data_IF_648610120031
#
_entry.id   IF_648610120031
#
_cell.length_a   1.000
_cell.length_b   1.000
_cell.length_c   1.000
_cell.angle_alpha   90.00
_cell.angle_beta   90.00
_cell.angle_gamma   90.00
#
_symmetry.space_group_name_H-M   'P 1'
#
loop_
_entity.id
_entity.type
_entity.pdbx_description
1 polymer ?
#
# COMPACT_ATOMS: atom_id res chain seq x y z
N UNK A 1 -24.42 -15.25 -10.58
CA UNK A 1 -23.03 -14.44 -11.36
C UNK A 1 -21.97 -14.72 -10.27
N UNK A 2 -20.84 -14.97 -10.81
CA UNK A 2 -19.28 -15.39 -9.98
C UNK A 2 -18.72 -14.09 -10.41
N UNK A 3 -18.00 -14.06 -9.10
CA UNK A 3 -16.84 -13.33 -8.78
C UNK A 3 -15.53 -13.75 -8.58
N UNK A 4 -14.53 -13.50 -9.19
CA UNK A 4 -13.76 -14.36 -9.21
C UNK A 4 -12.61 -13.28 -8.13
N UNK A 5 -11.39 -13.92 -7.77
CA UNK A 5 -10.56 -13.14 -6.52
C UNK A 5 -9.43 -13.37 -6.59
N UNK A 6 -8.29 -13.03 -7.89
CA UNK A 6 -7.08 -13.41 -7.88
C UNK A 6 -6.14 -13.15 -6.98
N UNK A 7 -6.48 -13.13 -5.72
CA UNK A 7 -5.45 -12.31 -4.84
C UNK A 7 -4.59 -11.92 -4.86
N UNK A 8 -4.53 -10.62 -4.47
CA UNK A 8 -3.09 -9.37 -3.70
C UNK A 8 -2.45 -9.83 -3.21
N UNK A 9 -1.06 -9.77 -3.70
CA UNK A 9 0.21 -10.17 -3.05
C UNK A 9 0.77 -8.48 -2.58
N UNK A 10 1.48 -8.21 -1.62
CA UNK A 10 2.15 -7.22 -1.77
C UNK A 10 3.84 -7.34 -2.12
N UNK A 11 4.12 -6.18 -3.03
CA UNK A 11 5.19 -6.23 -3.99
C UNK A 11 6.47 -5.40 -3.10
N UNK A 12 5.88 -4.81 -2.08
CA UNK A 12 6.99 -3.87 -1.73
C UNK A 12 7.85 -4.36 -0.21
N UNK A 13 7.10 -5.65 -0.30
CA UNK A 13 8.52 -6.54 1.09
C UNK A 13 9.42 -6.19 0.67
N UNK A 14 10.40 -6.31 -0.66
CA UNK A 14 11.77 -6.08 -0.61
C UNK A 14 12.25 -8.01 -0.66
N UNK A 15 11.55 -9.28 -0.74
CA UNK A 15 11.15 -10.26 -1.21
C UNK A 15 11.46 -10.55 -2.30
N UNK A 16 12.09 -11.64 -3.25
CA UNK A 16 12.52 -11.58 -4.28
C UNK A 16 11.47 -12.44 -4.99
N UNK A 17 10.61 -13.13 -4.30
CA UNK A 17 9.33 -14.45 -4.29
C UNK A 17 8.06 -12.94 -4.69
N UNK A 18 8.28 -11.55 -4.39
CA UNK A 18 7.29 -11.16 -4.09
C UNK A 18 7.28 -10.27 -5.48
N UNK A 19 8.24 -10.08 -5.91
CA UNK A 19 8.55 -8.82 -6.91
C UNK A 19 7.75 -9.09 -7.84
N UNK A 20 7.57 -10.06 -8.61
CA UNK A 20 6.72 -10.49 -10.03
C UNK A 20 5.03 -10.39 -9.61
N UNK A 21 4.45 -10.07 -8.29
CA UNK A 21 3.06 -10.99 -8.11
C UNK A 21 2.38 -9.92 -8.83
N UNK A 22 2.56 -8.53 -8.41
CA UNK A 22 1.94 -7.57 -9.64
C UNK A 22 1.75 -7.49 -10.89
N UNK A 23 2.43 -8.15 -11.91
CA UNK A 23 2.66 -8.27 -13.06
C UNK A 23 1.65 -9.59 -13.16
N UNK A 24 2.28 -10.65 -12.52
CA UNK A 24 1.41 -11.65 -12.25
C UNK A 24 0.01 -11.64 -12.74
N UNK A 25 -0.56 -10.76 -11.28
CA UNK A 25 -2.31 -10.44 -11.30
C UNK A 25 -2.73 -9.91 -12.63
N UNK A 26 -1.99 -8.71 -12.89
CA UNK A 26 -2.25 -7.90 -14.36
C UNK A 26 -2.33 -9.05 -15.52
N UNK A 27 -1.52 -10.33 -15.75
CA UNK A 27 -1.66 -10.91 -16.62
C UNK A 27 -2.72 -12.19 -16.38
N UNK A 28 -3.10 -12.69 -15.51
CA UNK A 28 -3.44 -13.38 -14.83
C UNK A 28 -4.90 -12.36 -14.81
N UNK A 29 -4.97 -11.66 -14.85
CA UNK A 29 -6.49 -10.80 -14.58
C UNK A 29 -7.10 -10.68 -16.28
N UNK A 30 -6.02 -10.22 -17.02
CA UNK A 30 -6.57 -10.70 -18.84
C UNK A 30 -6.86 -11.72 -18.99
N UNK A 31 -6.12 -12.58 -18.64
CA UNK A 31 -6.30 -14.05 -19.11
C UNK A 31 -7.62 -14.58 -18.46
N UNK A 32 -8.31 -14.33 -17.30
CA UNK A 32 -9.53 -14.59 -17.06
C UNK A 32 -10.47 -14.15 -17.78
N UNK A 33 -10.56 -12.64 -17.73
CA UNK A 33 -11.15 -11.83 -18.47
C UNK A 33 -11.58 -12.51 -20.30
N UNK A 34 -10.72 -12.85 -20.50
CA UNK A 34 -10.83 -13.51 -21.99
C UNK A 34 -10.98 -14.53 -21.89
N UNK A 35 -10.65 -15.65 -21.16
CA UNK A 35 -11.37 -17.32 -20.89
C UNK A 35 -12.69 -17.16 -20.29
N UNK A 36 -13.22 -15.99 -19.30
CA UNK A 36 -14.57 -16.17 -18.94
C UNK A 36 -14.78 -14.59 -18.62
N UNK A 37 -15.42 -14.27 -19.97
CA UNK A 37 -16.22 -12.96 -20.19
C UNK A 37 -17.32 -12.38 -19.37
N UNK A 38 -17.89 -13.70 -19.22
CA UNK A 38 -19.41 -13.58 -17.75
C UNK A 38 -19.23 -13.37 -16.52
N UNK A 39 -17.97 -13.52 -16.11
CA UNK A 39 -17.49 -13.70 -14.46
C UNK A 39 -17.05 -11.98 -14.34
N UNK A 40 -17.28 -11.48 -13.49
CA UNK A 40 -16.73 -10.74 -12.84
C UNK A 40 -15.33 -10.96 -11.81
N UNK A 41 -14.91 -9.64 -11.93
CA UNK A 41 -13.50 -9.77 -11.32
C UNK A 41 -13.08 -8.46 -10.19
N UNK A 42 -12.65 -9.27 -9.00
CA UNK A 42 -12.66 -8.22 -8.03
C UNK A 42 -11.18 -8.95 -6.99
N UNK A 43 -10.93 -7.54 -6.79
CA UNK A 43 -9.60 -7.78 -5.23
C UNK A 43 -9.69 -7.06 -4.82
N UNK A 44 -8.88 -7.09 -3.21
CA UNK A 44 -8.57 -6.49 -2.26
C UNK A 44 -7.24 -5.34 -2.73
N UNK A 45 -7.32 -4.37 -3.17
CA UNK A 45 -6.42 -3.34 -4.21
C UNK A 45 -5.02 -3.21 -2.91
N UNK A 46 -5.69 -2.65 -1.86
CA UNK A 46 -4.86 -2.18 -1.26
C UNK A 46 -3.06 -3.06 -0.58
N UNK A 47 -3.49 -4.21 -0.59
CA UNK A 47 -2.16 -5.25 -0.43
C UNK A 47 -1.46 -5.41 -0.71
N UNK A 48 -1.52 -4.69 -2.26
CA UNK A 48 0.05 -4.78 -2.77
C UNK A 48 0.59 -3.76 -2.39
N UNK A 49 0.49 -2.77 -2.03
CA UNK A 49 1.73 -1.69 -1.21
C UNK A 49 1.91 -2.19 -0.03
N UNK A 50 1.18 -2.93 0.93
CA UNK A 50 1.50 -2.63 2.31
C UNK A 50 2.73 -2.72 2.58
N UNK A 51 3.00 -2.20 3.84
CA UNK A 51 4.34 -1.17 4.48
C UNK A 51 4.86 -0.25 3.61
N UNK A 52 4.29 0.14 2.83
CA UNK A 52 4.80 1.55 2.36
C UNK A 52 4.48 2.70 2.66
N UNK A 53 4.66 4.15 2.82
CA UNK A 53 4.13 5.18 3.26
C UNK A 53 3.04 5.42 2.88
N UNK A 54 2.38 6.18 3.92
CA UNK A 54 0.71 6.41 2.94
C UNK A 54 0.47 7.24 1.62
N UNK A 55 1.53 8.16 1.60
CA UNK A 55 1.61 8.38 0.10
C UNK A 55 1.96 8.00 -0.81
N UNK A 56 3.01 7.60 -0.89
CA UNK A 56 3.75 5.94 -1.76
C UNK A 56 2.35 5.00 -2.13
N UNK A 57 1.38 4.47 -0.80
CA UNK A 57 0.87 3.30 -1.17
C UNK A 57 -0.44 4.15 -2.13
N UNK A 58 -1.04 5.56 -1.80
CA UNK A 58 -1.79 6.28 -2.72
C UNK A 58 -1.56 6.31 -4.06
N UNK A 59 -0.58 6.43 -4.13
CA UNK A 59 0.00 6.63 -6.04
C UNK A 59 0.41 4.92 -6.17
N UNK A 60 0.74 4.19 -5.20
CA UNK A 60 0.80 2.86 -6.21
C UNK A 60 -0.39 1.99 -6.42
N UNK A 61 -1.45 2.06 -5.44
CA UNK A 61 -2.76 1.71 -5.62
C UNK A 61 -3.80 2.33 -6.75
N UNK A 62 -3.10 4.25 -7.07
CA UNK A 62 -4.20 4.20 -7.82
C UNK A 62 -3.87 3.69 -9.89
N UNK A 63 -2.61 3.77 -9.24
CA UNK A 63 -1.69 3.41 -10.85
C UNK A 63 -2.06 2.06 -11.15
N UNK A 64 -1.95 0.97 -9.67
CA UNK A 64 -2.40 -0.39 -9.80
C UNK A 64 -3.66 -0.80 -10.55
N UNK A 65 -4.73 0.12 -9.56
CA UNK A 65 -5.82 0.09 -9.99
C UNK A 65 -6.01 0.26 -11.58
N UNK A 66 -5.85 1.23 -12.43
CA UNK A 66 -5.96 1.24 -13.90
C UNK A 66 -4.94 0.57 -14.65
N UNK A 67 -3.61 0.03 -13.71
CA UNK A 67 -3.83 -1.17 -14.73
C UNK A 67 -4.12 -2.70 -14.87
N UNK A 68 -5.04 -2.80 -13.59
CA UNK A 68 -6.27 -4.26 -13.55
C UNK A 68 -7.02 -3.80 -14.27
N UNK A 69 -7.69 -2.75 -14.11
CA UNK A 69 -8.96 -1.99 -15.20
C UNK A 69 -8.45 -2.34 -16.73
N UNK A 70 -7.72 -1.54 -17.28
CA UNK A 70 -7.22 -2.15 -18.87
C UNK A 70 -6.96 -3.47 -18.87
N UNK A 71 -6.53 -3.96 -17.76
CA UNK A 71 -6.67 -5.78 -17.87
C UNK A 71 -7.70 -6.86 -17.68
N UNK A 72 -8.83 -5.81 -17.86
CA UNK A 72 -10.20 -6.54 -17.49
C UNK A 72 -11.01 -6.78 -16.26
N UNK A 73 -10.40 -6.21 -15.08
CA UNK A 73 -10.86 -5.92 -14.00
C UNK A 73 -11.90 -4.95 -13.46
N UNK A 74 -13.07 -6.05 -13.07
CA UNK A 74 -14.59 -5.20 -13.43
C UNK A 74 -14.81 -4.33 -11.70
N UNK A 75 -14.02 -4.63 -10.93
CA UNK A 75 -14.81 -4.10 -9.72
C UNK A 75 -13.02 -4.49 -8.88
N UNK A 76 -13.31 -3.58 -7.38
CA UNK A 76 -12.39 -3.31 -6.69
C UNK A 76 -12.52 -3.07 -5.39
N UNK A 77 -11.92 -3.68 -4.43
CA UNK A 77 -11.95 -3.42 -2.75
C UNK A 77 -11.13 -2.77 -2.60
N UNK A 78 -11.39 -1.08 -2.44
CA UNK A 78 -11.06 -0.10 -2.18
C UNK A 78 -11.25 0.93 -1.16
N UNK A 79 -10.08 1.84 -0.61
CA UNK A 79 -10.62 3.40 0.06
C UNK A 79 -11.30 4.12 -1.24
N UNK A 80 -12.21 4.46 -1.65
CA UNK A 80 -12.39 5.57 -2.54
C UNK A 80 -11.68 7.01 -2.85
N UNK A 81 -11.44 7.32 -1.12
CA UNK A 81 -10.96 8.78 -0.65
C UNK A 81 -9.56 8.68 -1.14
N UNK A 82 -8.72 7.60 -1.23
CA UNK A 82 -7.32 7.31 -1.14
C UNK A 82 -7.08 6.91 -2.87
N UNK A 83 -7.99 7.12 -3.90
CA UNK A 83 -7.67 6.39 -4.91
C UNK A 83 -7.90 8.10 -5.46
N UNK A 84 -6.62 8.02 -6.47
CA UNK A 84 -6.41 9.42 -7.15
C UNK A 84 -6.86 9.02 -8.95
N UNK A 85 -7.31 10.14 -9.61
CA UNK A 85 -6.93 9.95 -10.75
C UNK A 85 -5.88 10.39 -11.38
N UNK A 86 -5.36 9.14 -12.39
CA UNK A 86 -3.79 9.20 -12.93
C UNK A 86 -3.37 10.85 -13.51
N UNK A 87 -4.34 11.65 -13.93
CA UNK A 87 -3.76 12.79 -14.04
C UNK A 87 -3.62 13.95 -12.98
N UNK A 88 -3.67 13.67 -12.01
CA UNK A 88 -3.36 13.75 -10.22
C UNK A 88 -1.82 13.39 -9.81
N UNK A 89 -1.46 12.37 -10.19
CA UNK A 89 -0.29 11.75 -10.13
C UNK A 89 0.37 11.76 -11.14
N UNK A 90 1.61 12.79 -10.27
CA UNK A 90 3.17 13.32 -11.22
C UNK A 90 3.83 12.16 -11.99
N UNK A 91 4.10 12.59 -13.10
CA UNK A 91 4.63 11.43 -14.24
C UNK A 91 5.84 10.92 -13.33
N UNK A 92 6.63 11.61 -12.67
CA UNK A 92 7.83 10.85 -11.80
C UNK A 92 7.31 9.74 -11.00
N UNK A 93 6.40 9.85 -10.13
CA UNK A 93 5.39 9.00 -9.21
C UNK A 93 4.81 7.56 -10.20
N UNK A 94 4.25 8.17 -10.85
CA UNK A 94 3.32 7.23 -11.94
C UNK A 94 4.42 6.05 -12.44
N UNK A 95 5.76 6.79 -13.11
CA UNK A 95 6.92 6.02 -13.99
C UNK A 95 7.15 5.29 -12.71
N UNK A 96 7.88 5.42 -11.52
CA UNK A 96 8.16 4.62 -10.29
C UNK A 96 7.42 3.86 -10.00
N UNK A 97 6.17 3.99 -9.87
CA UNK A 97 5.30 2.99 -9.69
C UNK A 97 4.65 1.55 -10.29
N UNK A 98 5.14 2.06 -12.21
CA UNK A 98 4.81 1.46 -13.49
C UNK A 98 6.01 0.13 -13.35
N UNK A 99 7.41 1.22 -12.84
CA UNK A 99 8.26 0.41 -13.06
C UNK A 99 8.10 -0.88 -11.96
N UNK A 100 7.68 -0.36 -10.93
CA UNK A 100 7.40 -1.68 -9.73
C UNK A 100 6.75 -2.32 -9.91
N UNK A 101 5.27 -1.89 -10.61
CA UNK A 101 4.45 -3.20 -11.04
C UNK A 101 4.34 -4.20 -11.60
N UNK A 102 5.86 -3.93 -12.74
CA UNK A 102 6.29 -4.79 -14.06
C UNK A 102 7.63 -5.36 -13.78
N UNK A 103 8.17 -4.98 -12.42
CA UNK A 103 9.22 -5.42 -12.28
C UNK A 103 10.17 -5.30 -13.10
N UNK A 104 10.49 -3.81 -13.42
CA UNK A 104 11.68 -3.27 -14.14
C UNK A 104 13.29 -3.66 -13.41
N UNK A 105 13.54 -4.03 -12.93
CA UNK A 105 15.11 -4.74 -12.82
C UNK A 105 15.80 -5.14 -13.71
N UNK A 106 16.87 -5.27 -14.04
CA UNK A 106 17.80 -6.04 -14.60
C UNK A 106 17.34 -7.32 -14.74
N UNK A 107 17.44 -7.95 -15.90
CA UNK A 107 17.04 -10.02 -16.46
C UNK A 107 17.91 -10.51 -15.42
N UNK A 108 18.84 -10.55 -15.39
CA UNK A 108 20.21 -11.12 -14.45
C UNK A 108 19.62 -11.25 -13.59
N UNK A 109 18.69 -10.10 -12.94
CA UNK A 109 18.51 -10.19 -11.12
C UNK A 109 16.29 -10.87 -11.24
N UNK A 110 16.18 -11.61 -12.27
CA UNK A 110 15.33 -11.76 -11.98
C UNK A 110 13.89 -10.90 -12.54
N UNK A 111 14.17 -9.37 -13.58
CA UNK A 111 13.17 -8.64 -13.17
C UNK A 111 12.80 -8.87 -15.06
N UNK A 112 12.27 -7.70 -15.47
CA UNK A 112 11.83 -8.07 -16.63
C UNK A 112 12.62 -6.56 -17.66
N UNK A 113 13.62 -6.24 -16.95
CA UNK A 113 14.52 -5.01 -17.87
C UNK A 113 14.19 -4.33 -17.48
N UNK A 114 15.22 -3.31 -17.83
CA UNK A 114 15.63 -2.14 -16.99
C UNK A 114 14.65 -1.10 -17.84
N UNK A 115 13.92 0.38 -16.93
CA UNK A 115 13.24 1.35 -17.81
C UNK A 115 14.22 1.92 -18.25
N UNK A 116 13.56 2.56 -19.73
CA UNK A 116 13.89 2.92 -20.97
C UNK A 116 15.11 4.23 -20.29
N UNK A 117 16.33 4.56 -20.89
CA UNK A 117 17.29 5.31 -20.39
C UNK A 117 17.86 5.14 -18.63
N UNK A 118 17.49 3.65 -18.24
CA UNK A 118 18.28 3.61 -17.06
C UNK A 118 18.89 2.31 -17.63
N UNK A 119 20.51 2.49 -17.11
CA UNK A 119 21.96 1.94 -17.61
C UNK A 119 22.42 1.06 -16.16
N UNK A 120 22.07 1.76 -14.57
CA UNK A 120 22.55 0.66 -13.76
C UNK A 120 21.83 -0.44 -13.69
N UNK A 121 22.59 -1.74 -13.26
CA UNK A 121 21.92 -2.69 -13.45
C UNK A 121 21.85 -2.96 -11.75
N UNK A 122 22.11 -2.35 -11.10
CA UNK A 122 21.29 -2.15 -9.50
C UNK A 122 19.94 -1.24 -9.25
N UNK A 123 19.66 -0.62 -10.24
CA UNK A 123 18.68 -0.03 -10.20
C UNK A 123 17.27 -0.93 -9.69
N UNK A 124 16.57 -0.27 -8.08
CA UNK A 124 15.37 -1.14 -7.61
C UNK A 124 14.42 -0.15 -8.01
N UNK A 125 12.79 -0.87 -8.84
CA UNK A 125 12.43 -0.02 -8.65
C UNK A 125 11.79 0.43 -7.49
N UNK A 126 11.18 -0.39 -5.75
CA UNK A 126 10.98 -0.34 -4.64
C UNK A 126 11.51 0.83 -3.82
N UNK A 127 12.99 0.50 -4.24
CA UNK A 127 13.95 1.64 -3.56
C UNK A 127 14.00 3.07 -4.26
N UNK A 128 13.57 2.95 -5.58
CA UNK A 128 12.62 4.31 -6.49
C UNK A 128 12.11 5.13 -5.77
N UNK A 129 10.89 4.26 -5.74
CA UNK A 129 9.27 4.53 -5.20
C UNK A 129 9.68 4.92 -3.90
N UNK A 130 10.16 4.57 -2.75
CA UNK A 130 10.83 4.82 -1.59
C UNK A 130 11.10 6.04 -1.01
N UNK A 131 11.98 6.26 -2.30
CA UNK A 131 13.05 7.74 -2.25
C UNK A 131 12.11 8.44 -2.35
N UNK A 132 11.20 8.46 -3.56
CA UNK A 132 10.58 9.44 -3.74
C UNK A 132 9.87 10.03 -2.81
N UNK A 133 8.83 9.01 -2.05
CA UNK A 133 8.35 10.04 -0.81
C UNK A 133 8.75 9.39 0.07
N UNK A 134 10.34 9.89 0.51
CA UNK A 134 11.16 9.63 1.60
C UNK A 134 10.50 10.52 2.43
N UNK A 135 10.79 12.55 1.95
CA UNK A 135 10.47 13.54 2.47
C UNK A 135 8.73 14.14 2.51
N UNK A 136 8.12 13.04 1.97
CA UNK A 136 6.56 13.40 1.42
C UNK A 136 5.72 12.73 2.47
N UNK A 137 5.36 13.89 3.13
CA UNK A 137 3.95 13.32 4.48
C UNK A 137 2.62 13.60 4.00
N UNK A 138 2.00 12.12 4.27
CA UNK A 138 0.58 12.34 3.77
C UNK A 138 0.23 12.97 2.41
N UNK A 139 -0.31 12.56 0.97
CA UNK A 139 -0.90 13.53 -0.22
C UNK A 139 -2.99 12.99 1.05
N UNK A 140 -2.89 14.25 1.58
CA UNK A 140 -4.17 14.82 2.05
C UNK A 140 -4.12 14.67 3.37
N UNK A 141 -3.46 14.34 4.37
CA UNK A 141 -3.23 14.23 5.99
C UNK A 141 -2.24 15.75 6.03
N UNK A 142 -3.38 16.94 6.46
CA UNK A 142 -1.96 17.43 6.95
C UNK A 142 -0.96 17.45 8.11
N UNK A 143 0.32 17.37 7.87
CA UNK A 143 0.92 17.46 8.88
C UNK A 143 0.55 18.76 10.31
N UNK A 144 -0.22 19.08 10.06
CA UNK A 144 -0.66 19.88 10.93
C UNK A 144 -1.76 19.46 12.22
N UNK A 145 -1.95 17.85 11.46
CA UNK A 145 -2.97 17.39 12.74
C UNK A 145 -1.96 16.18 13.70
N UNK A 146 -1.08 16.03 13.20
CA UNK A 146 0.08 15.26 13.98
C UNK A 146 0.95 16.02 14.57
N UNK A 147 0.98 17.32 14.32
CA UNK A 147 2.17 17.99 15.42
C UNK A 147 1.42 18.63 16.51
N UNK A 148 -0.46 18.54 16.32
CA UNK A 148 -1.40 18.75 17.50
C UNK A 148 -1.96 17.77 18.14
N UNK A 149 -1.28 16.12 18.16
CA UNK A 149 -1.78 15.29 18.65
C UNK A 149 -1.02 14.92 19.78
N UNK A 150 -1.79 14.27 20.78
CA UNK A 150 -1.14 14.13 22.87
C UNK A 150 -0.74 12.75 21.85
N UNK A 151 0.29 12.43 23.25
CA UNK A 151 0.86 11.02 22.67
C UNK A 151 0.15 9.73 22.61
N UNK A 152 -0.89 9.61 23.36
CA UNK A 152 -1.86 8.86 23.75
C UNK A 152 -2.50 8.89 22.32
N UNK A 153 -2.93 10.06 21.86
CA UNK A 153 -3.68 9.93 20.68
C UNK A 153 -2.42 9.56 19.48
N UNK A 154 -1.40 10.14 19.22
CA UNK A 154 -0.29 8.95 18.32
C UNK A 154 -0.62 7.88 18.09
N UNK A 155 0.18 7.18 20.10
CA UNK A 155 0.14 6.04 20.01
C UNK A 155 -1.50 5.10 19.23
N UNK A 156 -2.87 5.22 19.78
CA UNK A 156 -3.37 4.87 18.93
C UNK A 156 -3.85 5.25 17.33
N UNK A 157 -3.39 6.24 17.17
CA UNK A 157 -3.01 6.37 15.42
C UNK A 157 -2.28 5.41 14.88
N UNK A 158 -1.01 4.78 15.50
CA UNK A 158 -0.10 3.88 14.88
C UNK A 158 -0.81 2.98 14.86
N UNK A 159 -1.57 2.42 15.26
CA UNK A 159 -2.66 1.34 15.58
C UNK A 159 -3.61 1.12 14.48
N UNK A 160 -4.23 2.50 14.76
CA UNK A 160 -5.71 2.67 13.34
C UNK A 160 -5.53 2.47 12.30
N UNK A 161 -3.82 3.59 11.89
CA UNK A 161 -3.49 3.94 10.61
C UNK A 161 -2.63 2.74 9.80
N UNK A 162 -2.63 1.37 10.69
CA UNK A 162 -1.25 0.41 10.88
C UNK A 162 0.13 1.13 10.11
N UNK A 163 0.38 2.13 10.77
CA UNK A 163 1.67 3.11 10.17
C UNK A 163 2.58 2.39 11.27
N UNK A 164 4.04 1.53 10.87
CA UNK A 164 5.18 1.34 11.54
C UNK A 164 6.26 2.30 11.81
N UNK A 165 5.79 3.19 10.71
CA UNK A 165 7.00 4.76 10.68
C UNK A 165 6.93 5.58 11.75
N UNK A 166 7.66 5.57 13.04
CA UNK A 166 7.82 6.47 14.18
C UNK A 166 7.35 5.41 15.40
N UNK A 167 6.84 4.71 15.22
CA UNK A 167 6.26 3.54 16.43
C UNK A 167 7.10 3.27 17.60
N UNK A 168 9.10 3.04 17.21
CA UNK A 168 9.72 3.11 18.46
C UNK A 168 9.42 4.41 18.92
N UNK A 169 9.75 5.41 18.64
CA UNK A 169 9.79 6.91 18.71
C UNK A 169 8.92 7.28 19.94
N UNK A 170 8.21 6.78 19.33
CA UNK A 170 6.28 7.16 20.39
C UNK A 170 6.45 6.50 20.91
N UNK A 171 6.15 4.94 21.44
CA UNK A 171 6.98 4.23 22.23
C UNK A 171 8.24 4.19 23.62
N UNK A 172 9.41 4.69 23.21
CA UNK A 172 10.15 5.58 23.92
C UNK A 172 9.73 6.50 24.67
N UNK A 173 9.21 7.55 24.41
CA UNK A 173 8.40 8.97 24.88
C UNK A 173 7.26 7.61 25.64
N UNK A 174 6.25 7.17 25.51
CA UNK A 174 5.44 6.59 26.13
C UNK A 174 5.56 5.71 27.36
N UNK A 175 7.19 5.05 27.01
CA UNK A 175 7.58 4.69 28.50
C UNK A 175 8.25 5.28 29.26
N UNK A 176 8.76 6.45 29.20
CA UNK A 176 9.07 7.81 30.02
C UNK A 176 8.00 8.20 31.29
N UNK A 177 6.98 7.88 30.57
CA UNK A 177 5.64 8.17 31.34
C UNK A 177 4.35 7.18 31.66
N UNK A 178 4.57 5.85 31.18
CA UNK A 178 3.55 5.02 31.31
C UNK A 178 4.28 3.59 31.94
N UNK A 179 3.88 3.05 32.47
CA UNK A 179 4.16 1.36 32.58
C UNK A 179 4.11 0.85 31.43
N UNK A 180 4.71 -0.21 30.52
CA UNK A 180 4.58 -0.74 29.72
C UNK A 180 3.10 -1.71 29.12
N UNK A 181 2.43 -2.15 30.55
CA UNK A 181 1.03 -2.64 30.39
C UNK A 181 0.11 -1.92 30.44
N UNK A 182 0.43 -0.90 30.67
CA UNK A 182 -0.83 0.31 30.84
C UNK A 182 -0.55 1.02 29.02
N UNK A 183 0.83 1.30 28.68
CA UNK A 183 0.33 1.33 26.81
C UNK A 183 -0.48 0.28 26.27
N UNK A 184 0.14 -0.64 26.75
CA UNK A 184 -0.55 -1.76 25.82
C UNK A 184 -2.54 -1.70 26.21
N UNK A 185 -2.52 -1.77 27.46
CA UNK A 185 -4.04 -2.14 27.75
C UNK A 185 -5.17 -0.92 27.87
N UNK A 186 -4.47 0.92 27.86
CA UNK A 186 -5.02 1.57 28.18
C UNK A 186 -5.23 2.39 26.78
N UNK A 187 -4.04 2.13 25.77
CA UNK A 187 -3.62 3.00 24.71
C UNK A 187 -3.54 2.44 23.07
N UNK A 188 -2.54 0.72 22.93
CA UNK A 188 -3.34 -0.07 21.92
C UNK A 188 -3.98 -0.60 21.94
N UNK A 189 -4.51 -0.88 23.01
CA UNK A 189 -5.91 -1.69 22.51
C UNK A 189 -7.35 -0.83 22.47
N UNK A 190 -7.26 0.29 23.07
CA UNK A 190 -8.19 1.27 22.58
C UNK A 190 -8.17 1.83 20.80
N UNK A 191 -7.20 1.96 20.52
CA UNK A 191 -7.06 2.16 19.47
C UNK A 191 -7.41 0.54 18.20
N UNK A 192 -6.80 -0.75 18.88
CA UNK A 192 -7.92 -1.74 18.41
C UNK A 192 -9.51 -2.13 18.24
N UNK A 193 -9.54 -1.26 19.44
CA UNK A 193 -11.25 -1.58 19.71
C UNK A 193 -11.40 -0.53 18.46
N UNK A 194 -11.03 0.96 18.28
CA UNK A 194 -11.08 1.78 17.02
C UNK A 194 -11.76 0.54 15.54
N UNK A 195 -10.56 0.12 15.46
CA UNK A 195 -10.23 -1.20 14.32
C UNK A 195 -11.63 -1.66 14.59
N UNK A 196 -11.81 -2.61 15.22
CA UNK A 196 -12.96 -3.28 15.59
C UNK A 196 -14.61 -2.56 15.17
N UNK A 197 -14.51 -1.29 15.59
CA UNK A 197 -15.57 -0.36 15.19
C UNK A 197 -15.61 -0.24 13.86
N UNK A 198 -14.89 0.29 13.47
CA UNK A 198 -14.53 0.89 12.00
C UNK A 198 -14.61 -0.55 10.80
N UNK A 199 -13.99 -1.37 11.46
CA UNK A 199 -14.57 -2.52 10.52
C UNK A 199 -15.62 -3.55 10.95
N UNK A 200 -16.49 -3.36 11.88
CA UNK A 200 -17.80 -3.65 12.13
C UNK A 200 -18.87 -2.59 11.06
N UNK A 201 -18.53 -1.50 11.21
CA UNK A 201 -19.19 -0.31 10.20
C UNK A 201 -18.71 -0.58 8.78
N UNK A 202 -17.69 -1.35 8.50
CA UNK A 202 -17.72 -1.43 6.86
C UNK A 202 -16.36 -0.14 6.64
N UNK A 203 -16.01 0.57 7.47
CA UNK A 203 -15.34 1.58 7.19
C UNK A 203 -14.15 1.26 6.44
N UNK A 204 -13.22 0.28 7.38
CA UNK A 204 -12.06 0.22 7.51
C UNK A 204 -12.01 -1.62 7.06
N UNK A 205 -11.40 -2.04 6.48
CA UNK A 205 -10.55 -3.61 7.18
C UNK A 205 -9.16 -4.09 7.62
N UNK A 206 -9.07 -4.94 8.04
CA UNK A 206 -8.87 -5.38 9.39
C UNK A 206 -6.81 -5.38 8.35
N UNK A 207 -6.46 -4.54 9.38
CA UNK A 207 -5.02 -4.55 9.10
C UNK A 207 -4.24 -5.68 9.12
N UNK A 208 -3.41 -6.50 8.22
CA UNK A 208 -3.11 -7.65 8.59
C UNK A 208 -1.87 -8.28 9.64
N UNK A 209 -2.64 -8.43 10.97
CA UNK A 209 -1.80 -8.85 12.41
C UNK A 209 -0.68 -9.95 11.84
#
# INVERSE_FOLDING_TARGET
>A
DIFIDPLVLPISTGMDADRRSALELAEGTKRISEAFPEAQITCGLSNVSFGLKPAARVVLNSVFLHELVEHGMTSAIVHASKILPLNKVEDEQRKAALDLIYDRRDESKGGTGLPEGVTDKNFDPLQRLIELFKDVDDVGASKAKKADMTLEERLRAHIIDGEAEGVDTTLEEAMQKYEPLDIINDHLLDGMKTVGELFGAREMQLPFV
#
